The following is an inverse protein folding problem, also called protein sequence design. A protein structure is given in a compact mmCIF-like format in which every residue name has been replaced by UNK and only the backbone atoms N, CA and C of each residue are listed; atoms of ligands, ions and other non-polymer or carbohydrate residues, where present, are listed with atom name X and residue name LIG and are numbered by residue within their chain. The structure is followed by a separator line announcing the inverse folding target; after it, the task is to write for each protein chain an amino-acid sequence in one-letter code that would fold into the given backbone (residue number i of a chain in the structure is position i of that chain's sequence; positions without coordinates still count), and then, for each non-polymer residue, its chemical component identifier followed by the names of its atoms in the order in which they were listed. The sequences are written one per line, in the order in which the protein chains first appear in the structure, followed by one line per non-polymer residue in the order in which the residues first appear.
data_IF_634961741549
#
_entry.id   IF_634961741549
#
_cell.length_a   1.000
_cell.length_b   1.000
_cell.length_c   1.000
_cell.angle_alpha   90.00
_cell.angle_beta   90.00
_cell.angle_gamma   90.00
#
_symmetry.space_group_name_H-M   'P 1'
#
loop_
_entity.id
_entity.type
_entity.pdbx_description
1 polymer ?
#
# COMPACT_ATOMS: atom_id res chain seq x y z
N UNK A 1 6.72 -2.59 8.12
CA UNK A 1 8.42 -2.54 8.81
C UNK A 1 8.62 -4.00 8.86
N UNK A 2 7.67 -4.99 8.84
CA UNK A 2 8.33 -6.61 8.85
C UNK A 2 8.75 -7.26 7.67
N UNK A 3 8.24 -6.61 6.37
CA UNK A 3 8.10 -6.57 5.01
C UNK A 3 9.93 -6.94 5.08
N UNK A 4 10.40 -8.08 4.27
CA UNK A 4 11.65 -8.27 4.30
C UNK A 4 11.89 -8.53 2.93
N UNK A 5 10.94 -9.19 1.91
CA UNK A 5 11.77 -9.32 0.92
C UNK A 5 9.79 -9.57 -0.48
N UNK A 6 10.24 -9.77 -1.15
CA UNK A 6 9.09 -10.01 -2.51
C UNK A 6 9.73 -10.36 -3.34
N UNK A 7 9.57 -11.63 -3.81
CA UNK A 7 10.11 -12.38 -4.90
C UNK A 7 9.18 -12.88 -6.00
N UNK A 8 9.23 -12.92 -7.30
CA UNK A 8 8.03 -13.14 -7.97
C UNK A 8 8.33 -14.26 -8.47
N UNK A 9 7.42 -15.13 -8.63
CA UNK A 9 7.39 -16.82 -8.20
C UNK A 9 7.35 -17.38 -9.74
N UNK A 10 8.21 -17.75 -10.30
CA UNK A 10 8.50 -17.81 -12.29
C UNK A 10 7.81 -19.61 -12.72
N UNK A 11 7.44 -19.71 -13.42
CA UNK A 11 6.97 -21.06 -13.84
C UNK A 11 8.06 -22.09 -13.60
N UNK A 12 9.33 -21.83 -13.60
CA UNK A 12 10.73 -22.93 -13.27
C UNK A 12 10.28 -23.03 -12.00
N UNK A 13 10.61 -24.14 -11.24
CA UNK A 13 10.70 -24.29 -9.63
C UNK A 13 12.37 -23.76 -9.04
N UNK A 14 12.18 -22.79 -8.08
CA UNK A 14 13.55 -22.14 -7.75
C UNK A 14 13.30 -21.60 -6.50
N UNK A 15 14.22 -21.18 -5.30
CA UNK A 15 13.93 -20.44 -4.44
C UNK A 15 13.13 -19.19 -4.01
N UNK A 16 12.95 -18.76 -3.00
CA UNK A 16 12.51 -17.35 -2.92
C UNK A 16 13.36 -17.03 -1.14
N UNK A 17 13.53 -15.34 -2.08
CA UNK A 17 14.53 -14.84 -0.65
C UNK A 17 13.87 -14.73 0.44
N UNK A 18 15.03 -14.77 0.87
CA UNK A 18 14.06 -15.20 2.93
C UNK A 18 13.44 -16.45 3.48
N UNK A 19 12.61 -16.98 2.65
CA UNK A 19 11.59 -18.17 2.62
C UNK A 19 12.55 -19.36 2.69
N UNK A 20 12.55 -20.80 3.14
CA UNK A 20 12.94 -21.91 2.66
C UNK A 20 11.77 -22.67 1.57
N UNK A 21 12.34 -23.85 1.15
CA UNK A 21 11.53 -24.61 0.51
C UNK A 21 11.76 -24.01 -0.85
N UNK A 22 11.17 -24.79 -2.32
CA UNK A 22 11.28 -24.75 -3.72
C UNK A 22 9.72 -24.56 -3.84
N UNK A 23 9.64 -23.57 -5.02
CA UNK A 23 8.79 -22.58 -5.40
C UNK A 23 8.59 -22.42 -6.75
N UNK A 24 7.12 -22.85 -7.55
CA UNK A 24 6.74 -22.57 -8.63
C UNK A 24 5.45 -21.98 -9.25
N UNK A 25 5.06 -21.45 -10.03
CA UNK A 25 4.12 -21.11 -10.53
C UNK A 25 3.40 -21.60 -11.89
N UNK A 26 2.02 -22.53 -11.73
CA UNK A 26 1.78 -22.57 -13.22
C UNK A 26 0.53 -21.85 -13.50
N UNK A 27 0.39 -21.66 -14.99
CA UNK A 27 -0.42 -20.83 -15.41
C UNK A 27 -1.22 -19.91 -15.35
N UNK A 28 -0.28 -19.23 -13.89
CA UNK A 28 -0.77 -17.77 -12.98
C UNK A 28 -2.09 -18.05 -12.21
N UNK A 29 -2.25 -19.69 -12.04
CA UNK A 29 -3.63 -19.87 -11.69
C UNK A 29 -3.16 -20.56 -10.18
N UNK A 30 -2.26 -21.22 -10.29
CA UNK A 30 -1.62 -22.12 -8.81
C UNK A 30 -0.29 -22.06 -8.64
N UNK A 31 0.25 -22.01 -7.58
CA UNK A 31 1.60 -21.66 -7.19
C UNK A 31 1.76 -23.26 -5.78
N UNK A 32 2.76 -23.70 -6.29
CA UNK A 32 3.54 -24.70 -5.53
C UNK A 32 4.60 -24.54 -5.09
N UNK A 33 4.53 -25.12 -3.70
CA UNK A 33 5.94 -24.83 -2.82
C UNK A 33 6.28 -26.08 -2.23
N UNK A 34 7.27 -26.75 -2.01
CA UNK A 34 7.69 -27.72 -1.76
C UNK A 34 8.88 -27.98 -0.47
N UNK A 35 8.40 -28.34 0.15
CA UNK A 35 9.72 -28.04 1.66
C UNK A 35 9.88 -29.56 2.05
N UNK A 36 11.17 -29.90 2.43
CA UNK A 36 11.53 -30.71 3.11
C UNK A 36 11.51 -30.87 4.65
N UNK A 37 11.98 -31.98 5.26
CA UNK A 37 11.93 -32.16 6.76
C UNK A 37 12.34 -31.07 7.39
N UNK A 38 13.51 -30.66 6.75
CA UNK A 38 15.09 -30.00 7.31
C UNK A 38 14.47 -28.39 7.00
N UNK A 39 13.35 -28.44 6.59
CA UNK A 39 13.56 -26.68 6.56
C UNK A 39 12.25 -26.26 7.49
N UNK A 40 12.02 -27.42 8.06
CA UNK A 40 11.46 -26.59 9.58
C UNK A 40 10.56 -25.62 9.64
N UNK A 41 9.10 -25.70 8.37
CA UNK A 41 8.24 -24.82 8.03
C UNK A 41 7.15 -25.57 8.83
N UNK A 42 6.19 -24.62 8.98
CA UNK A 42 4.80 -25.04 9.49
C UNK A 42 3.75 -24.44 8.51
N UNK A 43 2.38 -24.99 8.39
CA UNK A 43 1.39 -24.44 7.67
C UNK A 43 0.28 -24.15 9.30
N UNK A 44 -0.60 -23.11 9.23
CA UNK A 44 -1.27 -23.06 10.14
C UNK A 44 -0.93 -23.69 11.73
N UNK A 45 0.31 -23.68 11.86
CA UNK A 45 0.95 -24.36 12.88
C UNK A 45 1.48 -25.66 13.27
N UNK A 46 1.22 -26.81 12.26
CA UNK A 46 1.52 -28.04 11.53
C UNK A 46 2.60 -28.22 10.77
N UNK A 47 3.34 -29.27 11.38
CA UNK A 47 4.85 -29.50 10.49
C UNK A 47 4.43 -29.29 8.80
N UNK A 48 5.33 -29.05 7.65
CA UNK A 48 4.62 -29.31 6.40
C UNK A 48 5.89 -30.35 6.05
N UNK A 49 5.91 -31.31 5.19
CA UNK A 49 6.64 -32.00 4.65
C UNK A 49 6.06 -32.05 3.13
N UNK A 50 6.56 -31.81 2.00
CA UNK A 50 6.20 -32.21 0.62
C UNK A 50 5.27 -31.15 -0.48
N UNK A 51 4.47 -30.87 -0.44
CA UNK A 51 3.85 -29.70 -1.52
C UNK A 51 2.76 -29.26 -0.96
N UNK A 52 3.15 -28.29 -0.91
CA UNK A 52 1.44 -27.56 -0.06
C UNK A 52 1.19 -26.56 -1.77
N UNK A 53 -0.25 -26.32 -2.14
CA UNK A 53 -0.46 -25.65 -3.11
C UNK A 53 -1.41 -24.33 -2.59
N UNK A 54 -1.19 -23.09 -3.86
CA UNK A 54 -1.94 -21.99 -3.51
C UNK A 54 -2.97 -21.90 -4.48
N UNK A 55 -3.89 -21.20 -4.40
CA UNK A 55 -4.79 -20.59 -5.36
C UNK A 55 -5.75 -19.55 -5.09
N UNK A 56 -5.37 -18.02 -5.69
CA UNK A 56 -5.82 -17.26 -5.00
C UNK A 56 -6.28 -16.43 -6.42
N UNK A 57 -7.46 -15.94 -5.75
CA UNK A 57 -8.17 -14.79 -6.92
C UNK A 57 -7.05 -13.57 -6.60
N UNK A 58 -7.03 -12.62 -8.29
CA UNK A 58 -6.07 -11.34 -8.38
C UNK A 58 -6.79 -10.59 -7.44
N UNK A 59 -5.62 -9.76 -6.65
CA UNK A 59 -5.12 -9.19 -5.27
C UNK A 59 -5.52 -9.81 -4.08
N UNK A 60 -6.04 -11.51 -4.09
CA UNK A 60 -5.90 -12.21 -2.80
C UNK A 60 -4.22 -12.52 -2.41
N UNK A 61 -4.26 -12.72 -1.24
CA UNK A 61 -3.28 -12.85 -0.02
C UNK A 61 -3.43 -14.15 0.87
N UNK A 62 -2.42 -14.92 1.26
CA UNK A 62 -2.32 -15.64 2.11
C UNK A 62 -1.45 -16.43 2.90
N UNK A 63 -1.15 -15.96 4.18
CA UNK A 63 0.10 -16.38 4.95
C UNK A 63 -0.27 -17.92 5.91
N UNK A 64 -0.37 -18.47 5.79
CA UNK A 64 -0.51 -19.61 6.58
C UNK A 64 0.84 -20.70 7.01
N UNK A 65 2.03 -19.96 6.12
CA UNK A 65 3.23 -20.22 6.14
C UNK A 65 4.33 -19.93 7.23
N UNK A 66 4.81 -20.32 7.82
CA UNK A 66 6.02 -20.07 8.71
C UNK A 66 6.98 -20.93 9.10
N UNK A 67 7.82 -20.62 8.95
CA UNK A 67 9.87 -20.77 9.44
C UNK A 67 10.12 -19.51 10.55
N UNK A 68 10.67 -20.10 11.54
CA UNK A 68 10.47 -19.47 12.59
C UNK A 68 10.36 -18.46 13.01
N UNK A 69 11.05 -17.04 13.19
CA UNK A 69 10.39 -15.45 13.10
C UNK A 69 9.30 -14.88 11.76
N UNK A 70 9.55 -15.73 10.62
CA UNK A 70 9.35 -15.24 9.66
C UNK A 70 7.76 -16.16 9.29
N UNK A 71 7.00 -15.29 8.42
CA UNK A 71 5.82 -15.59 7.87
C UNK A 71 5.79 -15.49 6.32
N UNK A 72 5.63 -16.50 5.44
CA UNK A 72 5.35 -16.63 3.71
C UNK A 72 4.08 -16.03 4.11
N UNK A 73 3.93 -14.75 2.75
CA UNK A 73 2.94 -14.39 2.48
C UNK A 73 2.75 -14.33 0.93
N UNK A 74 1.75 -15.58 0.40
CA UNK A 74 1.36 -16.24 -1.18
C UNK A 74 0.60 -15.34 -1.45
N UNK A 75 0.75 -14.00 -2.52
CA UNK A 75 -0.09 -13.15 -2.99
C UNK A 75 0.17 -12.90 -4.20
N UNK A 76 -0.82 -13.15 -4.93
CA UNK A 76 -1.58 -12.88 -6.40
C UNK A 76 -1.84 -11.12 -6.67
N UNK A 77 -1.10 -10.86 -7.58
CA UNK A 77 -1.17 -9.10 -8.02
C UNK A 77 -1.02 -9.03 -9.66
N UNK A 78 -2.14 -8.62 -10.51
CA UNK A 78 -2.03 -8.23 -11.31
C UNK A 78 -1.91 -9.56 -12.80
N UNK A 79 -2.27 -10.89 -11.91
CA UNK A 79 -2.46 -11.91 -12.66
C UNK A 79 -1.20 -12.44 -11.79
N UNK A 80 0.05 -12.29 -11.58
CA UNK A 80 1.31 -12.69 -11.11
C UNK A 80 1.63 -13.10 -10.03
N UNK A 81 1.99 -14.27 -9.34
CA UNK A 81 2.31 -14.77 -8.25
C UNK A 81 3.40 -14.38 -7.38
N UNK A 82 3.63 -13.97 -6.06
CA UNK A 82 4.43 -13.30 -5.52
C UNK A 82 4.27 -14.20 -4.30
N UNK A 83 5.65 -14.21 -3.36
CA UNK A 83 6.06 -14.57 -1.88
C UNK A 83 6.84 -13.09 -1.41
N UNK A 84 5.86 -12.71 -0.40
CA UNK A 84 6.06 -11.80 0.71
C UNK A 84 6.88 -12.48 1.46
N UNK A 85 7.77 -11.97 2.29
CA UNK A 85 8.66 -12.42 3.35
C UNK A 85 8.34 -11.73 4.40
N UNK A 86 7.29 -11.72 5.64
CA UNK A 86 7.72 -11.28 6.59
C UNK A 86 8.15 -11.61 7.92
N UNK A 87 8.94 -10.96 8.23
CA UNK A 87 9.76 -11.26 10.22
C UNK A 87 9.54 -10.40 11.13
N UNK A 88 9.33 -10.92 12.09
CA UNK A 88 8.83 -10.33 13.58
C UNK A 88 10.53 -9.40 13.74
N UNK A 89 11.52 -10.13 13.58
CA UNK A 89 12.54 -9.73 13.87
C UNK A 89 13.30 -8.46 13.06
N UNK A 90 12.67 -8.20 11.58
CA UNK A 90 13.12 -7.26 10.74
C UNK A 90 13.47 -5.87 11.80
N UNK A 91 14.72 -5.56 10.89
CA UNK A 91 15.99 -4.79 11.41
C UNK A 91 14.95 -3.70 11.42
N UNK A 92 14.28 -3.03 10.65
CA UNK A 92 13.12 -1.94 10.45
C UNK A 92 12.01 -1.94 11.37
N UNK A 93 11.68 -3.03 11.71
CA UNK A 93 10.67 -2.69 12.86
C UNK A 93 11.07 -3.01 14.19
N UNK A 94 12.28 -3.31 14.15
CA UNK A 94 13.17 -3.22 15.49
C UNK A 94 13.55 -1.82 16.29
N UNK A 95 13.77 -0.66 15.32
CA UNK A 95 14.21 -0.18 14.96
C UNK A 95 13.54 1.08 15.10
N UNK A 96 12.36 0.64 14.57
CA UNK A 96 11.01 2.09 14.36
C UNK A 96 10.53 2.72 15.76
N UNK A 97 10.75 3.79 15.74
CA UNK A 97 10.42 5.05 17.14
C UNK A 97 9.54 5.76 16.40
N UNK A 98 8.34 5.45 15.47
CA UNK A 98 7.64 6.68 15.36
C UNK A 98 8.10 7.18 13.60
N UNK A 99 6.63 7.37 13.37
CA UNK A 99 6.64 8.32 12.04
C UNK A 99 7.28 9.73 12.57
N UNK A 100 8.19 10.52 12.07
CA UNK A 100 7.85 11.96 12.65
C UNK A 100 6.62 12.72 11.71
N UNK A 101 6.08 13.83 12.54
CA UNK A 101 5.06 14.50 11.91
C UNK A 101 5.01 15.74 12.10
N UNK A 102 4.63 16.73 11.38
CA UNK A 102 4.42 18.15 11.71
C UNK A 102 3.92 18.36 12.81
N UNK A 103 4.19 19.62 13.26
CA UNK A 103 3.26 20.27 14.04
C UNK A 103 1.91 20.64 13.64
N UNK A 104 0.76 20.54 14.50
CA UNK A 104 -0.65 20.72 14.10
C UNK A 104 -0.76 22.12 13.80
N UNK A 105 -0.90 22.17 12.22
CA UNK A 105 -1.18 23.30 11.93
C UNK A 105 -3.11 23.52 11.67
N UNK A 106 -3.95 24.44 12.44
CA UNK A 106 -5.30 24.76 11.93
C UNK A 106 -5.52 25.20 10.20
N UNK A 107 -4.43 25.53 9.61
CA UNK A 107 -4.76 26.62 8.51
C UNK A 107 -4.36 25.09 7.66
N UNK A 108 -4.35 23.64 7.64
CA UNK A 108 -4.15 23.07 7.31
C UNK A 108 -5.57 21.86 6.98
N UNK A 109 -6.66 22.59 7.93
CA UNK A 109 -8.05 22.11 8.19
C UNK A 109 -8.55 22.81 6.74
N UNK A 110 -9.29 22.60 5.44
CA UNK A 110 -9.67 23.07 4.52
C UNK A 110 -11.05 22.88 4.34
N UNK A 111 -12.12 23.84 3.76
CA UNK A 111 -12.92 23.23 3.40
C UNK A 111 -13.06 22.92 2.00
N UNK A 112 -13.80 21.74 1.39
CA UNK A 112 -13.86 21.88 0.16
C UNK A 112 -15.28 21.11 0.18
N UNK A 113 -15.35 21.28 -1.45
CA UNK A 113 -16.84 21.00 -2.39
C UNK A 113 -16.82 19.32 -2.47
N UNK A 114 -17.04 18.11 -2.70
CA UNK A 114 -17.54 17.12 -2.81
C UNK A 114 -18.75 16.91 -4.15
N UNK A 115 -17.78 16.47 -5.07
CA UNK A 115 -19.06 16.08 -6.22
C UNK A 115 -18.91 14.62 -6.84
N UNK A 116 -20.09 13.39 -6.45
CA UNK A 116 -19.63 12.59 -6.86
C UNK A 116 -20.15 12.19 -8.74
N UNK A 117 -19.34 11.20 -8.93
CA UNK A 117 -19.84 11.02 -10.40
C UNK A 117 -20.95 10.20 -10.70
N UNK A 118 -22.05 10.02 -11.50
CA UNK A 118 -23.05 9.10 -11.37
C UNK A 118 -22.45 8.00 -11.52
N UNK A 119 -21.69 7.32 -12.00
CA UNK A 119 -20.88 5.99 -11.63
C UNK A 119 -19.42 6.25 -11.46
N UNK A 120 -19.09 5.30 -10.52
CA UNK A 120 -17.55 5.19 -9.95
C UNK A 120 -16.81 4.63 -11.32
N UNK A 121 -15.53 5.27 -11.50
CA UNK A 121 -14.68 5.25 -13.01
C UNK A 121 -13.35 4.24 -12.50
N UNK A 122 -12.85 3.07 -13.17
CA UNK A 122 -11.66 2.73 -12.83
C UNK A 122 -10.83 3.37 -13.48
N UNK A 123 -9.86 3.88 -13.05
CA UNK A 123 -8.62 4.80 -13.41
C UNK A 123 -7.49 3.51 -13.66
N UNK A 124 -6.65 3.76 -14.36
CA UNK A 124 -5.53 2.67 -14.73
C UNK A 124 -4.37 3.52 -13.64
N UNK A 125 -3.65 3.23 -13.00
CA UNK A 125 -2.42 3.53 -12.17
C UNK A 125 -1.29 3.10 -11.96
N UNK A 126 0.06 3.56 -11.79
CA UNK A 126 1.02 3.03 -11.17
C UNK A 126 0.84 2.64 -10.14
N UNK A 127 1.74 1.92 -9.62
CA UNK A 127 1.99 1.43 -7.91
C UNK A 127 3.44 1.53 -8.03
N UNK A 128 3.68 1.74 -6.22
CA UNK A 128 5.22 1.55 -5.66
C UNK A 128 6.13 0.16 -6.87
N UNK A 129 5.65 -0.43 -6.88
CA UNK A 129 6.11 -1.61 -7.47
C UNK A 129 5.84 -1.43 -9.41
N UNK A 130 7.18 -1.07 -10.02
CA UNK A 130 6.44 -1.04 -11.85
C UNK A 130 6.13 -2.62 -12.23
N UNK A 131 6.62 -3.25 -11.75
CA UNK A 131 5.72 -5.16 -12.68
C UNK A 131 3.90 -5.09 -11.66
N UNK A 132 3.46 -4.41 -11.05
CA UNK A 132 2.16 -4.34 -10.60
C UNK A 132 1.54 -3.27 -11.46
N UNK A 133 0.94 -3.58 -12.42
CA UNK A 133 -0.41 -2.56 -12.88
C UNK A 133 -1.06 -2.00 -11.52
N UNK A 134 -2.04 -1.22 -11.55
CA UNK A 134 -3.25 -0.80 -10.63
C UNK A 134 -4.05 -0.05 -11.11
N UNK A 135 -5.54 -0.26 -10.53
CA UNK A 135 -6.53 0.57 -10.73
C UNK A 135 -6.93 1.04 -9.71
N UNK A 136 -7.13 2.60 -9.73
CA UNK A 136 -7.68 3.64 -8.55
C UNK A 136 -9.60 3.40 -8.88
N UNK A 137 -10.04 3.05 -8.22
CA UNK A 137 -11.72 2.95 -8.57
C UNK A 137 -12.47 4.61 -7.96
N UNK A 138 -12.24 5.72 -8.54
CA UNK A 138 -12.95 7.24 -8.33
C UNK A 138 -13.59 6.82 -8.39
N UNK A 139 -14.71 7.46 -7.44
CA UNK A 139 -16.26 7.98 -7.08
C UNK A 139 -16.36 9.24 -7.04
N UNK A 140 -15.46 10.16 -7.03
CA UNK A 140 -15.91 11.79 -7.25
C UNK A 140 -14.62 12.20 -7.24
N UNK A 141 -14.87 13.87 -7.37
CA UNK A 141 -13.70 14.54 -7.01
C UNK A 141 -13.63 15.74 -5.53
N UNK A 142 -13.12 16.27 -5.39
CA UNK A 142 -13.07 17.22 -4.30
C UNK A 142 -12.48 18.56 -4.67
N UNK A 143 -13.24 19.69 -4.54
CA UNK A 143 -12.38 20.99 -5.01
C UNK A 143 -12.25 21.57 -3.73
N UNK A 144 -11.15 22.49 -3.37
CA UNK A 144 -10.44 23.07 -2.27
C UNK A 144 -10.00 24.20 -2.55
N UNK A 145 -9.85 24.85 -1.87
CA UNK A 145 -8.23 26.28 -2.06
C UNK A 145 -7.88 25.84 -1.08
N UNK A 146 -6.05 25.94 -0.89
CA UNK A 146 -4.90 25.52 -0.06
C UNK A 146 -4.08 26.43 -0.41
N UNK A 147 -4.29 27.48 1.08
CA UNK A 147 -2.93 28.72 0.89
C UNK A 147 -2.98 29.12 0.17
N UNK A 148 -4.59 29.70 -0.23
CA UNK A 148 -4.54 30.65 -1.62
C UNK A 148 -5.31 29.82 -3.49
N UNK A 149 -4.35 28.80 -3.34
CA UNK A 149 -4.25 28.31 -4.70
C UNK A 149 -5.44 27.28 -4.80
N UNK A 150 -6.23 27.28 -6.01
CA UNK A 150 -7.48 26.60 -6.18
C UNK A 150 -6.96 24.84 -6.19
N UNK A 151 -7.08 23.38 -5.55
CA UNK A 151 -6.72 22.43 -5.98
C UNK A 151 -8.24 21.35 -6.18
N UNK A 152 -7.84 20.65 -7.02
CA UNK A 152 -8.78 19.53 -7.47
C UNK A 152 -8.28 17.93 -7.16
N UNK A 153 -8.47 16.74 -6.47
CA UNK A 153 -8.37 15.52 -6.21
C UNK A 153 -9.16 14.89 -6.81
N UNK A 154 -9.18 13.65 -7.63
CA UNK A 154 -9.84 12.32 -7.96
C UNK A 154 -10.22 12.26 -6.26
N UNK A 155 -11.48 11.62 -5.74
CA UNK A 155 -11.25 10.46 -4.73
C UNK A 155 -11.61 9.43 -4.35
N UNK A 156 -11.20 8.32 -3.88
CA UNK A 156 -11.96 6.72 -3.80
C UNK A 156 -12.65 6.78 -2.47
N UNK A 157 -13.48 5.53 -2.31
CA UNK A 157 -14.22 5.76 -1.22
C UNK A 157 -15.52 4.73 -0.95
N UNK A 158 -16.39 5.21 -0.19
CA UNK A 158 -18.25 5.32 -0.02
C UNK A 158 -19.19 6.10 0.11
N UNK A 159 -19.77 6.10 0.48
CA UNK A 159 -20.37 6.92 1.15
C UNK A 159 -20.77 7.30 2.80
N UNK A 160 -19.55 6.81 3.09
CA UNK A 160 -18.93 7.52 4.72
C UNK A 160 -17.59 8.07 4.64
N UNK A 161 -16.71 7.42 3.26
CA UNK A 161 -15.59 8.08 3.96
C UNK A 161 -15.17 7.95 2.16
N UNK A 162 -14.03 9.11 2.12
CA UNK A 162 -13.65 9.50 1.22
C UNK A 162 -12.03 9.43 1.44
N UNK A 163 -11.13 9.07 0.32
CA UNK A 163 -9.85 9.23 0.14
C UNK A 163 -8.86 9.58 -0.87
N UNK A 164 -8.07 10.41 -0.72
CA UNK A 164 -7.01 11.46 -2.03
C UNK A 164 -5.91 10.88 -2.00
N UNK A 165 -5.31 9.95 -2.55
CA UNK A 165 -4.26 9.77 -2.98
C UNK A 165 -3.29 10.76 -3.62
N UNK A 166 -2.75 11.51 -3.17
CA UNK A 166 -2.44 12.64 -3.90
C UNK A 166 -0.85 12.88 -3.83
N UNK A 167 -0.44 14.15 -4.88
CA UNK A 167 1.33 14.94 -4.50
C UNK A 167 0.97 15.57 -4.10
N UNK A 168 2.14 16.60 -3.70
CA UNK A 168 2.41 18.02 -2.77
C UNK A 168 4.00 18.72 -3.25
N UNK A 169 4.06 19.88 -2.94
CA UNK A 169 5.59 20.10 -3.27
C UNK A 169 6.13 19.74 -2.00
N UNK A 170 6.09 18.99 -1.03
CA UNK A 170 6.97 18.29 -0.23
C UNK A 170 7.73 16.90 -0.32
N UNK A 171 6.71 16.54 -1.55
CA UNK A 171 6.99 14.90 -1.93
C UNK A 171 8.64 14.52 -2.28
N UNK A 172 9.04 13.51 -1.58
CA UNK A 172 10.88 13.10 -2.16
C UNK A 172 12.05 13.73 -0.96
N UNK A 173 11.29 15.25 -0.63
CA UNK A 173 12.31 15.82 0.23
C UNK A 173 11.62 15.62 1.52
N UNK A 174 10.85 16.70 1.80
CA UNK A 174 9.80 16.86 3.64
C UNK A 174 9.22 15.41 3.80
N UNK A 175 8.62 14.84 2.91
CA UNK A 175 7.44 13.67 3.15
C UNK A 175 7.76 12.72 2.28
N UNK A 176 7.06 11.76 2.86
CA UNK A 176 7.32 10.65 1.21
C UNK A 176 7.18 11.00 0.27
N UNK A 177 7.09 10.10 -0.84
CA UNK A 177 7.32 10.09 -2.19
C UNK A 177 5.62 9.94 -3.18
N UNK A 178 4.54 10.13 -2.19
CA UNK A 178 3.31 10.50 -1.96
C UNK A 178 2.77 10.09 -0.85
N UNK A 179 1.50 10.96 -0.44
CA UNK A 179 1.05 10.47 0.66
C UNK A 179 -0.80 10.54 0.34
N UNK A 180 -1.65 9.88 1.18
CA UNK A 180 -3.27 9.79 1.33
C UNK A 180 -3.47 10.77 2.51
N UNK A 181 -4.90 11.22 2.23
CA UNK A 181 -5.81 11.88 3.22
C UNK A 181 -7.39 10.90 3.18
N UNK A 182 -7.67 10.34 4.49
CA UNK A 182 -9.57 10.53 4.56
C UNK A 182 -9.46 11.54 4.96
N UNK A 183 -10.90 11.72 4.43
CA UNK A 183 -12.29 12.52 5.54
C UNK A 183 -13.26 11.97 4.98
N UNK A 184 -14.41 12.62 6.12
CA UNK A 184 -15.51 12.04 6.08
C UNK A 184 -16.26 12.31 4.33
N UNK A 185 -17.29 11.70 4.57
CA UNK A 185 -17.87 11.91 3.18
C UNK A 185 -18.88 12.56 3.19
N UNK A 186 -19.91 13.41 2.08
CA UNK A 186 -21.25 14.28 3.29
C UNK A 186 -22.09 13.08 3.08
N UNK A 187 -23.23 13.43 3.75
CA UNK A 187 -24.21 12.65 4.24
C UNK A 187 -24.60 11.84 2.93
N UNK A 188 -24.81 10.43 2.60
CA UNK A 188 -25.44 9.43 1.72
C UNK A 188 -24.46 9.71 0.59
N UNK A 189 -23.48 10.14 0.75
CA UNK A 189 -22.22 10.30 -0.29
C UNK A 189 -22.72 10.89 -1.53
N UNK A 190 -23.50 12.06 -1.32
CA UNK A 190 -23.92 12.94 -2.07
C UNK A 190 -23.27 14.13 -2.63
N UNK A 191 -23.32 14.95 -3.64
CA UNK A 191 -22.53 16.45 -3.55
C UNK A 191 -22.71 17.20 -2.29
N UNK A 192 -21.73 18.04 -1.83
CA UNK A 192 -21.82 18.47 -0.46
C UNK A 192 -20.35 19.29 0.01
N UNK A 193 -20.65 19.54 1.08
CA UNK A 193 -19.18 20.19 1.73
C UNK A 193 -18.50 18.83 2.40
N UNK A 194 -17.16 19.25 2.47
CA UNK A 194 -16.19 18.22 3.06
C UNK A 194 -15.44 18.93 3.71
N UNK A 195 -14.72 18.51 4.73
CA UNK A 195 -13.64 18.80 5.81
C UNK A 195 -12.47 18.32 5.60
N UNK A 196 -11.61 18.85 4.97
CA UNK A 196 -10.18 17.76 4.68
C UNK A 196 -8.93 18.25 6.07
N UNK A 197 -8.92 17.16 6.43
CA UNK A 197 -7.36 18.24 7.72
C UNK A 197 -6.55 17.35 7.01
N UNK A 198 -5.65 17.89 6.72
CA UNK A 198 -3.92 17.34 6.13
C UNK A 198 -2.72 17.18 7.16
N UNK A 199 -3.49 17.72 8.70
CA UNK A 199 -2.90 16.85 9.27
C UNK A 199 -2.71 15.57 10.10
N UNK A 200 -3.94 15.06 9.01
CA UNK A 200 -4.09 13.34 8.85
C UNK A 200 -3.45 12.87 8.01
N UNK A 201 -2.68 13.46 7.07
CA UNK A 201 -2.38 12.65 5.66
C UNK A 201 -0.72 11.87 6.25
N UNK A 202 -0.98 10.57 6.08
CA UNK A 202 -0.12 9.77 5.81
C UNK A 202 0.58 8.95 4.97
N UNK A 203 1.54 8.42 5.25
CA UNK A 203 2.59 7.86 4.38
C UNK A 203 1.87 6.43 3.95
N UNK A 204 2.00 6.04 2.90
CA UNK A 204 1.63 4.27 2.27
C UNK A 204 3.08 3.16 3.04
N UNK A 205 2.76 2.47 2.85
CA UNK A 205 3.85 1.31 3.66
C UNK A 205 4.99 1.21 2.51
N UNK A 206 4.90 1.99 1.64
CA UNK A 206 5.74 1.94 0.04
C UNK A 206 6.76 3.08 0.46
N UNK A 207 6.65 3.39 2.21
CA UNK A 207 7.69 4.94 2.64
C UNK A 207 8.66 4.21 3.47
N UNK A 208 8.26 2.38 3.41
CA UNK A 208 9.21 2.29 5.11
C UNK A 208 9.88 0.87 4.15
N UNK A 209 9.49 0.53 3.28
CA UNK A 209 9.92 -1.01 2.75
C UNK A 209 9.48 -0.81 1.24
N UNK A 210 10.62 -1.11 0.48
CA UNK A 210 10.90 -0.93 -1.16
C UNK A 210 9.98 -2.60 -1.95
N UNK A 211 9.63 -3.12 -0.92
CA UNK A 211 8.68 -4.32 -1.42
C UNK A 211 7.39 -3.96 -1.68
N UNK A 212 6.18 -2.80 -1.06
CA UNK A 212 5.41 -2.41 -1.33
C UNK A 212 4.59 -2.33 -2.79
N UNK A 213 3.77 -2.98 -2.87
CA UNK A 213 2.39 -2.70 -4.29
C UNK A 213 1.75 -1.57 -4.32
N UNK A 214 1.81 -0.11 -2.68
CA UNK A 214 0.81 0.30 -2.47
C UNK A 214 0.67 1.25 -4.16
N UNK A 215 -0.49 2.01 -4.17
CA UNK A 215 -1.45 2.45 -5.46
C UNK A 215 -0.72 4.18 -5.18
N UNK A 216 -0.06 4.23 -6.43
CA UNK A 216 0.64 6.05 -6.60
C UNK A 216 -1.12 6.74 -6.98
N UNK A 217 -0.38 8.15 -6.73
CA UNK A 217 -1.72 8.97 -7.35
C UNK A 217 -2.01 8.89 -8.55
N UNK A 218 -3.71 8.98 -8.58
CA UNK A 218 -4.21 9.35 -10.32
C UNK A 218 -2.81 10.59 -11.06
N UNK A 219 -2.97 10.31 -12.22
CA UNK A 219 -2.21 11.47 -12.84
C UNK A 219 -3.79 12.71 -12.38
N UNK A 220 -2.83 13.76 -12.15
CA UNK A 220 -3.34 15.16 -12.03
C UNK A 220 -3.68 14.98 -10.12
N UNK A 221 -3.62 14.17 -9.53
CA UNK A 221 -4.01 14.07 -8.32
C UNK A 221 -2.65 14.82 -7.52
N UNK A 222 -2.24 16.19 -8.06
CA UNK A 222 -1.62 16.95 -7.17
C UNK A 222 -2.24 18.37 -6.98
N UNK A 223 -0.93 18.61 -5.74
CA UNK A 223 -1.42 20.11 -5.00
C UNK A 223 0.14 20.54 -5.05
N UNK A 224 -0.31 21.79 -5.85
CA UNK A 224 1.05 22.56 -6.09
C UNK A 224 1.47 23.20 -4.96
N UNK A 225 1.17 23.83 -4.05
CA UNK A 225 1.87 24.07 -2.50
C UNK A 225 2.05 23.20 -1.85
N UNK A 226 3.17 23.28 -1.01
CA UNK A 226 3.67 22.84 -0.25
C UNK A 226 2.35 21.96 1.07
N UNK A 227 2.09 21.33 1.40
CA UNK A 227 1.40 20.36 2.32
C UNK A 227 2.30 20.12 3.51
N UNK A 228 2.62 21.30 4.90
CA UNK A 228 3.39 20.75 5.43
C UNK A 228 2.95 20.31 6.73
N UNK A 229 1.88 19.61 6.69
CA UNK A 229 1.14 19.02 7.72
C UNK A 229 1.14 17.36 7.56
N UNK A 230 0.61 16.45 9.03
CA UNK A 230 0.85 15.14 8.98
C UNK A 230 2.34 14.59 8.70
N UNK A 231 1.99 13.53 8.16
CA UNK A 231 3.41 12.70 8.54
C UNK A 231 4.61 13.31 7.54
N UNK A 232 5.89 13.13 8.04
CA UNK A 232 7.10 13.38 7.46
C UNK A 232 7.64 12.17 6.87
N UNK A 233 8.38 12.21 5.92
CA UNK A 233 9.36 11.16 5.59
C UNK A 233 10.09 10.28 6.75
N UNK A 234 9.96 8.96 7.04
CA UNK A 234 10.34 8.27 7.90
C UNK A 234 11.75 8.35 7.27
N UNK A 235 12.76 8.69 9.13
CA UNK A 235 14.23 8.85 8.89
C UNK A 235 15.28 8.21 7.99
N UNK A 236 16.03 8.12 7.84
CA UNK A 236 17.19 7.58 6.91
C UNK A 236 17.88 6.83 7.71
N UNK A 237 17.85 6.99 9.11
CA UNK A 237 18.15 5.85 9.92
C UNK A 237 17.24 4.98 10.56
N UNK A 238 16.37 4.51 9.61
CA UNK A 238 15.26 3.55 9.44
C UNK A 238 15.81 2.76 8.36
N UNK A 239 16.64 1.84 7.98
CA UNK A 239 16.74 0.99 7.03
C UNK A 239 15.47 0.53 6.12
N UNK A 240 15.62 0.97 5.03
CA UNK A 240 14.23 0.99 3.68
C UNK A 240 14.53 -0.64 3.61
#
# INVERSE_FOLDING_TARGET
LSLTSLTWIPSAAGPVEGFPGTWRAVDGERVYATFSSDDDVTQNGAPVEGEVVFQLDDGGSETSLRHGTKAAEVAKRGGRYAVRVRDSLAPTRQRFKGVPVYGYDPSAVVKGTFEPFDKPRDIPITTANPAVPGVAHIVGVVEFVYAGASAKLVVQGDSSTLTAVFYDGTNGVETADWRYVSFDAPEGGRAGSVEIDFNRAANFPAAFTPFGTCPMPPVGNGVQTPIRAGERRPSADQPV
#
